data_IF_184714721392
#
_entry.id   IF_184714721392
#
_cell.length_a   1.000
_cell.length_b   1.000
_cell.length_c   1.000
_cell.angle_alpha   90.00
_cell.angle_beta   90.00
_cell.angle_gamma   90.00
#
_symmetry.space_group_name_H-M   'P 1'
#
loop_
_entity.id
_entity.type
_entity.pdbx_description
1 polymer ?
#
# COMPACT_ATOMS: atom_id res chain seq x y z
N UNK A 1 -29.30 1.89 -0.13
CA UNK A 1 -29.14 3.22 0.35
C UNK A 1 -29.33 3.75 2.08
N UNK A 2 -29.68 2.99 2.52
CA UNK A 2 -29.79 3.16 3.69
C UNK A 2 -28.59 3.35 4.68
N UNK A 3 -27.79 2.48 4.58
CA UNK A 3 -26.80 2.28 5.11
C UNK A 3 -25.35 2.92 5.76
N UNK A 4 -25.59 4.07 4.75
CA UNK A 4 -24.91 5.43 4.79
C UNK A 4 -25.50 6.04 5.62
N UNK A 5 -26.27 6.23 5.96
CA UNK A 5 -26.94 7.78 6.26
C UNK A 5 -26.79 7.14 7.98
N UNK A 6 -26.89 5.71 8.47
CA UNK A 6 -26.51 5.34 10.15
C UNK A 6 -25.26 5.57 10.16
N UNK A 7 -24.52 5.26 9.03
CA UNK A 7 -23.01 5.33 9.85
C UNK A 7 -22.69 6.64 10.02
N UNK A 8 -23.51 7.79 8.78
CA UNK A 8 -22.88 9.57 9.39
C UNK A 8 -23.90 9.66 10.50
N UNK A 9 -24.70 9.01 11.15
CA UNK A 9 -25.27 9.61 12.18
C UNK A 9 -24.74 9.34 13.10
N UNK A 10 -24.40 7.83 13.45
CA UNK A 10 -23.21 7.61 14.29
C UNK A 10 -21.99 8.37 14.62
N UNK A 11 -21.26 8.38 12.94
CA UNK A 11 -20.20 9.18 13.26
C UNK A 11 -20.44 10.57 13.80
N UNK A 12 -21.04 11.30 13.32
CA UNK A 12 -21.85 12.83 13.96
C UNK A 12 -21.98 12.45 15.70
N UNK A 13 -22.55 11.44 16.19
CA UNK A 13 -22.71 11.46 17.55
C UNK A 13 -21.45 11.46 18.47
N UNK A 14 -20.57 10.25 17.97
CA UNK A 14 -19.21 10.46 18.37
C UNK A 14 -18.82 11.11 18.50
N UNK A 15 -18.77 12.27 17.23
CA UNK A 15 -17.51 13.18 16.84
C UNK A 15 -18.18 14.72 18.48
N UNK A 16 -19.53 14.38 18.14
CA UNK A 16 -20.06 15.20 19.35
C UNK A 16 -20.26 14.86 20.63
N UNK A 17 -19.63 13.55 21.07
CA UNK A 17 -19.26 13.10 22.59
C UNK A 17 -18.23 13.44 22.47
N UNK A 18 -17.11 13.21 22.11
CA UNK A 18 -15.47 13.31 22.17
C UNK A 18 -15.18 14.94 22.15
N UNK A 19 -16.07 15.67 21.27
CA UNK A 19 -15.87 17.63 21.75
C UNK A 19 -16.63 17.11 22.66
N UNK A 20 -17.67 16.84 23.97
CA UNK A 20 -17.92 17.29 24.68
C UNK A 20 -16.93 17.11 25.96
N UNK A 21 -16.43 15.70 25.87
CA UNK A 21 -15.59 14.98 26.82
C UNK A 21 -14.31 15.95 26.67
N UNK A 22 -13.92 16.69 26.01
CA UNK A 22 -12.58 17.59 25.24
C UNK A 22 -12.82 19.04 26.08
N UNK A 23 -13.95 19.25 26.23
CA UNK A 23 -14.58 20.59 26.78
C UNK A 23 -14.97 20.45 28.06
N UNK A 24 -15.21 19.26 28.68
CA UNK A 24 -15.14 19.28 29.78
C UNK A 24 -13.45 18.81 30.59
N UNK A 25 -12.57 18.55 30.17
CA UNK A 25 -11.26 18.37 30.34
C UNK A 25 -10.30 19.46 30.23
N UNK A 26 -10.42 20.67 28.97
CA UNK A 26 -10.37 22.17 29.25
C UNK A 26 -10.84 22.84 30.39
N UNK A 27 -12.50 22.59 30.89
CA UNK A 27 -12.96 23.31 31.66
C UNK A 27 -12.48 23.24 33.27
N UNK A 28 -12.41 21.62 33.28
CA UNK A 28 -11.62 21.17 34.62
C UNK A 28 -9.71 21.98 34.51
N UNK A 29 -9.31 21.65 33.55
CA UNK A 29 -8.03 22.31 33.61
C UNK A 29 -8.02 23.54 33.45
N UNK A 30 -8.69 24.52 33.04
CA UNK A 30 -8.45 25.64 32.83
C UNK A 30 -9.76 26.55 34.28
N UNK A 31 -10.29 25.89 34.71
CA UNK A 31 -11.14 26.45 35.87
C UNK A 31 -12.35 27.70 35.43
N UNK A 32 -12.50 27.97 33.96
CA UNK A 32 -13.27 28.83 33.75
C UNK A 32 -14.42 27.79 32.70
N UNK A 33 -15.90 28.18 33.13
CA UNK A 33 -17.30 27.54 32.60
C UNK A 33 -16.81 28.10 31.23
N UNK A 34 -16.66 26.91 30.36
CA UNK A 34 -16.61 26.89 28.65
C UNK A 34 -17.87 26.92 28.31
N UNK A 35 -18.74 28.63 28.49
CA UNK A 35 -19.49 28.58 27.57
C UNK A 35 -19.64 28.72 26.18
N UNK A 36 -20.29 27.48 26.02
CA UNK A 36 -20.55 26.81 24.20
C UNK A 36 -21.79 27.47 23.74
N UNK A 37 -21.46 28.76 23.01
CA UNK A 37 -22.00 29.27 22.36
C UNK A 37 -22.07 28.39 21.04
N UNK A 38 -23.51 27.07 20.86
CA UNK A 38 -23.47 26.47 19.42
C UNK A 38 -24.11 27.62 19.27
N UNK A 39 -23.68 28.41 18.07
CA UNK A 39 -24.10 29.21 17.03
C UNK A 39 -25.51 28.09 16.00
N UNK A 40 -26.50 27.96 16.36
CA UNK A 40 -27.53 27.69 15.61
C UNK A 40 -27.63 28.21 14.39
N UNK A 41 -27.14 27.05 13.49
CA UNK A 41 -27.24 27.69 11.72
C UNK A 41 -29.08 27.46 11.49
N UNK A 42 -29.44 28.49 12.16
CA UNK A 42 -30.38 28.83 11.44
C UNK A 42 -30.75 30.56 11.07
N UNK A 43 -30.01 30.45 9.31
CA UNK A 43 -30.59 31.27 8.89
C UNK A 43 -29.25 31.27 7.86
N UNK A 44 -29.80 29.93 6.68
CA UNK A 44 -29.71 29.93 5.43
C UNK A 44 -30.63 29.27 4.41
N UNK A 45 -31.93 30.08 4.71
CA UNK A 45 -32.79 29.92 3.32
C UNK A 45 -33.32 31.39 3.05
N UNK A 46 -33.12 32.25 1.84
CA UNK A 46 -33.44 32.84 1.01
C UNK A 46 -34.31 34.47 2.11
N UNK A 47 -33.39 34.87 0.93
CA UNK A 47 -33.84 36.19 0.02
C UNK A 47 -32.92 37.22 -0.39
N UNK A 48 -32.68 37.69 -1.05
CA UNK A 48 -32.31 38.83 -1.63
C UNK A 48 -33.52 39.22 -2.62
N UNK A 49 -33.91 40.68 -1.87
CA UNK A 49 -34.50 41.89 -2.75
C UNK A 49 -35.73 41.60 -2.20
N UNK A 50 -36.25 42.74 -1.42
CA UNK A 50 -37.55 43.43 -1.29
C UNK A 50 -37.54 44.64 -0.58
N UNK A 51 -37.86 45.66 -1.00
CA UNK A 51 -38.79 46.90 -0.35
C UNK A 51 -39.23 46.96 0.24
N UNK A 52 -39.82 47.29 1.90
CA UNK A 52 -40.51 48.17 2.20
C UNK A 52 -40.73 48.25 3.98
N UNK A 53 -40.91 49.61 4.08
CA UNK A 53 -40.71 49.69 5.51
C UNK A 53 -42.73 49.70 5.84
N UNK A 54 -42.38 49.15 7.48
CA UNK A 54 -43.23 49.38 8.29
C UNK A 54 -42.53 49.00 9.71
N UNK A 55 -42.76 50.13 10.83
CA UNK A 55 -42.37 49.83 11.84
C UNK A 55 -43.33 48.50 12.99
N UNK A 56 -43.00 47.75 13.09
CA UNK A 56 -43.21 46.63 14.08
C UNK A 56 -41.63 45.90 15.42
N UNK A 57 -42.06 46.08 16.72
CA UNK A 57 -41.17 45.95 17.41
C UNK A 57 -40.17 44.78 17.20
N UNK A 58 -38.88 44.63 18.37
CA UNK A 58 -37.88 43.61 18.14
C UNK A 58 -38.52 42.11 18.75
N UNK A 59 -38.78 41.36 18.84
CA UNK A 59 -38.96 40.07 19.09
C UNK A 59 -38.18 40.28 20.33
N UNK A 60 -38.63 39.70 21.48
CA UNK A 60 -37.63 39.46 22.95
C UNK A 60 -36.38 38.04 22.26
N UNK A 61 -35.46 38.56 22.53
CA UNK A 61 -34.58 37.34 22.77
C UNK A 61 -34.23 37.13 23.93
N UNK A 62 -35.29 35.69 24.35
CA UNK A 62 -35.16 35.07 25.00
C UNK A 62 -34.56 33.64 24.65
N UNK A 63 -33.82 33.69 23.53
CA UNK A 63 -32.63 32.35 23.29
C UNK A 63 -32.54 31.91 24.89
N UNK A 64 -33.40 30.81 25.63
CA UNK A 64 -33.11 29.95 26.55
C UNK A 64 -31.57 28.98 26.13
N UNK A 65 -30.63 29.86 25.96
CA UNK A 65 -29.61 29.09 25.91
C UNK A 65 -29.42 28.06 27.28
N UNK A 66 -29.56 26.89 26.89
CA UNK A 66 -29.03 25.73 27.69
C UNK A 66 -27.75 25.62 28.14
N UNK A 67 -27.27 26.54 28.58
CA UNK A 67 -25.67 26.69 28.99
C UNK A 67 -25.90 25.20 30.33
N UNK A 68 -25.60 24.01 29.16
CA UNK A 68 -25.12 22.94 30.76
C UNK A 68 -23.99 23.71 31.30
N UNK A 69 -24.52 23.48 32.60
CA UNK A 69 -23.46 23.94 33.67
C UNK A 69 -23.27 22.37 34.17
N UNK A 70 -21.41 21.91 33.86
CA UNK A 70 -21.13 20.79 34.00
C UNK A 70 -20.83 20.91 36.35
N UNK A 71 -21.20 19.80 36.41
CA UNK A 71 -21.00 20.21 38.36
C UNK A 71 -19.84 19.68 38.12
N UNK A 72 -19.32 19.38 39.32
CA UNK A 72 -17.67 19.68 40.02
C UNK A 72 -17.41 18.06 39.44
N UNK A 73 -18.27 17.32 40.17
CA UNK A 73 -17.97 15.76 40.25
C UNK A 73 -18.29 15.61 38.75
N UNK A 74 -18.58 16.19 37.74
CA UNK A 74 -18.40 15.34 36.38
C UNK A 74 -17.15 15.75 35.77
N UNK A 75 -17.08 17.11 35.94
CA UNK A 75 -15.63 17.45 35.37
C UNK A 75 -14.03 16.86 36.32
N UNK A 76 -14.11 16.30 37.64
CA UNK A 76 -13.53 15.31 38.31
C UNK A 76 -13.21 14.06 37.53
N UNK A 77 -14.79 13.60 37.65
CA UNK A 77 -14.64 11.96 36.80
C UNK A 77 -14.36 12.31 35.29
N UNK A 78 -14.55 13.17 34.28
CA UNK A 78 -14.05 13.29 32.94
C UNK A 78 -12.52 13.68 33.29
N UNK A 79 -11.93 14.46 33.88
CA UNK A 79 -10.35 14.24 34.19
C UNK A 79 -9.53 13.04 34.28
N UNK A 80 -10.39 12.45 35.74
CA UNK A 80 -9.63 10.57 35.93
C UNK A 80 -9.86 9.65 34.67
N UNK A 81 -10.63 9.89 33.95
CA UNK A 81 -10.86 9.23 32.95
C UNK A 81 -10.40 9.88 31.75
N UNK A 82 -9.96 11.11 31.39
CA UNK A 82 -9.08 11.49 30.68
C UNK A 82 -7.16 10.91 31.01
N UNK A 83 -6.80 11.00 32.30
CA UNK A 83 -5.97 10.37 32.84
C UNK A 83 -5.72 8.59 32.30
N UNK A 84 -6.56 8.14 32.70
CA UNK A 84 -6.45 7.00 32.26
C UNK A 84 -6.22 6.65 30.74
N UNK A 85 -6.90 7.14 29.86
CA UNK A 85 -7.11 7.27 28.57
C UNK A 85 -5.50 7.42 27.74
N UNK A 86 -4.86 8.63 28.63
CA UNK A 86 -3.38 8.71 28.20
C UNK A 86 -2.44 8.13 28.63
N UNK A 87 -2.99 7.35 29.60
CA UNK A 87 -1.74 6.23 30.49
C UNK A 87 -1.69 5.15 29.85
N UNK A 88 -3.33 4.51 29.37
CA UNK A 88 -3.61 3.63 27.91
C UNK A 88 -2.42 4.01 26.72
N UNK A 89 -3.10 5.22 26.39
CA UNK A 89 -2.24 5.64 25.05
C UNK A 89 -0.77 5.65 25.30
N UNK A 90 0.14 5.88 26.31
CA UNK A 90 1.61 5.77 26.24
C UNK A 90 1.96 4.26 26.41
N UNK A 91 1.22 3.34 27.12
CA UNK A 91 1.74 1.97 27.34
C UNK A 91 1.53 1.27 25.81
N UNK A 92 0.54 2.16 24.98
CA UNK A 92 0.03 1.61 23.52
C UNK A 92 1.29 2.15 22.86
N UNK A 93 1.16 3.06 22.94
CA UNK A 93 2.90 4.15 22.20
C UNK A 93 4.09 3.56 22.23
N UNK A 94 4.25 2.94 23.10
CA UNK A 94 5.68 2.27 23.81
C UNK A 94 5.90 0.89 22.81
N UNK A 95 5.10 -0.12 22.69
CA UNK A 95 4.65 -1.12 22.03
C UNK A 95 4.65 -0.87 20.34
N UNK A 96 3.66 -0.29 19.64
CA UNK A 96 3.33 -0.28 19.03
C UNK A 96 4.54 0.00 17.79
N UNK A 97 5.80 1.33 18.17
CA UNK A 97 6.73 1.16 17.29
C UNK A 97 7.17 -0.67 17.06
N UNK A 98 7.37 -0.81 17.79
CA UNK A 98 8.12 -2.30 17.52
C UNK A 98 7.21 -3.33 16.61
N UNK A 99 6.14 -3.19 17.21
CA UNK A 99 5.18 -3.66 16.25
C UNK A 99 5.01 -3.75 14.84
N UNK A 100 4.98 -2.30 14.73
CA UNK A 100 4.90 -2.16 13.31
C UNK A 100 6.23 -2.36 12.66
N UNK A 101 7.48 -2.44 13.23
CA UNK A 101 8.69 -2.98 12.91
C UNK A 101 8.89 -3.96 12.28
N UNK A 102 8.24 -4.73 13.46
CA UNK A 102 7.91 -6.27 13.23
C UNK A 102 7.38 -6.59 11.67
N UNK A 103 5.82 -5.80 11.87
CA UNK A 103 4.97 -6.10 10.73
C UNK A 103 5.89 -5.82 9.05
N UNK A 104 6.30 -4.60 9.32
CA UNK A 104 7.53 -4.40 8.01
C UNK A 104 8.65 -5.61 7.53
N UNK A 105 8.80 -5.52 8.43
CA UNK A 105 9.98 -6.93 8.21
C UNK A 105 9.88 -7.95 7.95
N UNK A 106 8.60 -8.56 8.29
CA UNK A 106 7.36 -9.45 7.85
C UNK A 106 7.23 -9.05 6.50
N UNK A 107 6.43 -8.50 6.12
CA UNK A 107 6.08 -8.03 5.19
C UNK A 107 7.21 -8.05 3.86
N UNK A 108 8.11 -7.60 4.35
CA UNK A 108 9.66 -7.84 3.33
C UNK A 108 10.56 -9.29 3.24
N UNK A 109 10.00 -9.88 4.04
CA UNK A 109 10.45 -11.62 4.00
C UNK A 109 9.59 -12.08 3.12
N UNK A 110 8.38 -11.97 3.28
CA UNK A 110 6.71 -12.41 2.23
C UNK A 110 7.29 -12.34 0.88
N UNK A 111 7.63 -10.61 0.67
CA UNK A 111 7.79 -10.14 -0.57
C UNK A 111 9.29 -11.48 -1.42
N UNK A 112 10.42 -11.51 -0.06
CA UNK A 112 11.82 -11.92 -0.84
C UNK A 112 11.23 -13.45 -1.18
N UNK A 113 10.35 -14.18 -0.25
CA UNK A 113 9.71 -15.32 -0.45
C UNK A 113 8.91 -15.68 -1.88
N UNK A 114 8.26 -14.95 -1.86
CA UNK A 114 7.72 -14.81 -3.26
C UNK A 114 8.21 -14.41 -4.82
N UNK A 115 9.36 -13.65 -4.64
CA UNK A 115 10.22 -13.96 -5.63
C UNK A 115 11.27 -14.92 -6.07
N UNK A 116 11.55 -15.62 -4.37
CA UNK A 116 12.25 -16.82 -4.63
C UNK A 116 11.20 -18.35 -5.42
N UNK A 117 10.15 -17.67 -4.83
CA UNK A 117 9.21 -18.81 -5.31
C UNK A 117 8.94 -18.69 -7.05
N UNK A 118 8.96 -17.88 -7.53
CA UNK A 118 8.21 -17.36 -8.86
C UNK A 118 9.40 -17.46 -9.45
N UNK A 119 10.96 -17.26 -8.94
CA UNK A 119 12.43 -18.07 -9.51
C UNK A 119 12.42 -19.48 -9.65
N UNK A 120 11.98 -20.13 -8.65
CA UNK A 120 11.85 -21.55 -8.49
C UNK A 120 10.70 -22.66 -9.52
N UNK A 121 9.48 -21.05 -9.38
CA UNK A 121 8.76 -21.57 -10.85
C UNK A 121 9.03 -21.79 -12.09
N UNK A 122 9.84 -20.62 -12.73
CA UNK A 122 10.71 -20.32 -13.93
C UNK A 122 11.68 -21.28 -13.98
N UNK A 123 12.56 -22.16 -13.19
CA UNK A 123 13.67 -22.74 -13.09
C UNK A 123 12.51 -24.15 -13.73
N UNK A 124 11.73 -24.37 -12.78
CA UNK A 124 10.76 -25.64 -13.16
C UNK A 124 10.38 -25.85 -14.29
N UNK A 125 9.81 -24.31 -14.66
CA UNK A 125 9.07 -24.43 -16.11
C UNK A 125 10.03 -24.31 -17.11
N UNK A 126 11.44 -24.08 -17.33
CA UNK A 126 12.17 -24.48 -18.08
C UNK A 126 12.45 -25.53 -18.30
N UNK A 127 11.46 -25.87 -20.22
CA UNK A 127 12.02 -26.97 -20.49
C UNK A 127 13.39 -26.52 -20.75
N UNK A 128 14.23 -28.05 -20.01
CA UNK A 128 16.02 -27.78 -19.96
C UNK A 128 16.39 -27.03 -21.35
N UNK A 129 17.20 -26.46 -20.49
CA UNK A 129 18.00 -25.28 -21.35
C UNK A 129 18.78 -25.89 -22.88
N UNK A 130 19.11 -26.56 -23.01
CA UNK A 130 19.38 -27.58 -24.16
C UNK A 130 18.15 -27.54 -24.77
N UNK A 131 16.78 -28.23 -24.91
CA UNK A 131 15.75 -28.07 -25.56
C UNK A 131 15.05 -27.02 -25.64
N UNK A 132 15.36 -25.82 -25.26
CA UNK A 132 14.95 -24.45 -25.47
C UNK A 132 16.59 -23.66 -26.53
N UNK A 133 17.27 -23.97 -26.49
CA UNK A 133 18.77 -23.81 -27.39
C UNK A 133 18.30 -24.75 -28.53
N UNK A 134 18.22 -26.17 -28.63
CA UNK A 134 17.45 -27.31 -29.59
C UNK A 134 16.18 -26.68 -30.96
N UNK A 135 14.98 -25.60 -29.63
CA UNK A 135 13.59 -25.45 -30.47
C UNK A 135 14.45 -23.91 -31.13
N UNK A 136 15.12 -23.13 -30.68
CA UNK A 136 16.42 -22.23 -30.68
C UNK A 136 16.68 -22.28 -32.16
N UNK A 137 17.61 -23.44 -32.03
CA UNK A 137 18.85 -23.45 -33.42
C UNK A 137 17.59 -23.90 -34.39
N UNK A 138 16.33 -24.93 -34.51
CA UNK A 138 15.65 -25.52 -35.51
C UNK A 138 14.41 -24.51 -35.84
N UNK A 139 14.62 -23.24 -35.40
CA UNK A 139 13.84 -21.70 -35.93
C UNK A 139 14.34 -20.60 -36.44
N UNK A 140 15.96 -21.15 -36.06
CA UNK A 140 16.75 -19.82 -36.98
C UNK A 140 18.15 -20.27 -36.85
N UNK A 141 18.91 -20.45 -38.16
CA UNK A 141 20.11 -20.45 -38.06
C UNK A 141 21.32 -19.43 -37.76
N UNK A 142 20.59 -18.24 -36.85
CA UNK A 142 21.61 -17.65 -35.90
C UNK A 142 22.15 -18.49 -35.13
N UNK A 143 21.55 -19.42 -34.28
CA UNK A 143 21.72 -19.65 -33.40
C UNK A 143 22.69 -21.44 -33.06
N UNK A 144 22.53 -21.69 -34.82
CA UNK A 144 23.49 -23.33 -34.99
C UNK A 144 24.87 -22.88 -34.81
N UNK A 145 25.48 -23.74 -34.22
CA UNK A 145 26.80 -23.72 -33.82
C UNK A 145 27.99 -23.85 -35.06
N UNK A 146 28.17 -22.57 -35.29
CA UNK A 146 29.50 -22.39 -36.60
C UNK A 146 30.51 -23.11 -36.20
N UNK A 147 30.56 -24.61 -36.27
CA UNK A 147 31.68 -25.02 -36.05
C UNK A 147 32.54 -25.04 -37.74
N UNK A 148 33.45 -23.70 -37.43
CA UNK A 148 34.77 -23.31 -38.39
C UNK A 148 35.81 -24.70 -38.35
N UNK A 149 35.48 -25.30 -38.74
CA UNK A 149 36.54 -26.76 -39.08
C UNK A 149 37.70 -25.64 -39.88
N UNK A 150 39.06 -25.38 -38.90
CA UNK A 150 40.16 -24.72 -39.48
C UNK A 150 41.16 -26.08 -40.13
N UNK A 151 41.03 -26.21 -41.58
CA UNK A 151 41.46 -27.90 -41.99
C UNK A 151 43.36 -27.32 -41.46
N UNK A 152 43.91 -28.29 -41.16
CA UNK A 152 45.56 -28.65 -40.50
C UNK A 152 46.22 -28.20 -41.65
N UNK A 153 45.91 -29.00 -43.04
CA UNK A 153 46.56 -28.64 -44.31
C UNK A 153 45.76 -27.73 -45.21
N UNK A 154 46.47 -26.53 -45.94
CA UNK A 154 45.66 -25.55 -46.38
C UNK A 154 44.95 -26.33 -47.97
N UNK A 155 43.73 -25.80 -48.55
CA UNK A 155 43.82 -26.02 -49.55
C UNK A 155 44.26 -25.95 -50.71
N UNK A 156 44.67 -27.01 -51.71
CA UNK A 156 45.55 -26.85 -52.89
C UNK A 156 46.82 -26.87 -52.51
N UNK A 157 47.61 -27.05 -50.84
CA UNK A 157 48.81 -27.47 -51.19
C UNK A 157 49.10 -28.71 -51.06
N UNK A 158 50.72 -29.28 -51.81
CA UNK A 158 51.35 -30.18 -52.31
C UNK A 158 50.86 -31.63 -51.19
N UNK A 159 50.23 -30.94 -49.57
CA UNK A 159 50.45 -31.80 -48.53
C UNK A 159 48.76 -31.94 -49.16
N UNK A 160 47.88 -31.46 -49.57
CA UNK A 160 46.72 -31.66 -49.49
C UNK A 160 46.29 -32.57 -51.20
N UNK A 161 47.25 -32.58 -51.98
CA UNK A 161 47.31 -33.45 -52.99
C UNK A 161 47.48 -34.87 -52.50
N UNK A 162 48.63 -34.61 -51.43
CA UNK A 162 49.24 -36.02 -51.07
C UNK A 162 48.47 -37.02 -50.56
N UNK A 163 47.77 -36.24 -49.75
CA UNK A 163 46.61 -36.54 -48.73
C UNK A 163 45.52 -37.10 -49.52
N UNK A 164 45.32 -36.51 -50.60
CA UNK A 164 43.69 -36.85 -51.93
C UNK A 164 44.84 -37.93 -52.39
N UNK A 165 45.80 -38.28 -52.90
CA UNK A 165 46.47 -39.14 -53.51
C UNK A 165 46.70 -40.38 -52.68
N UNK A 166 46.89 -40.38 -51.73
CA UNK A 166 46.81 -41.83 -50.01
C UNK A 166 45.04 -41.76 -49.87
N UNK A 167 44.03 -41.24 -49.74
CA UNK A 167 43.16 -41.36 -49.63
C UNK A 167 42.01 -42.43 -50.81
N UNK A 168 42.97 -41.53 -51.95
CA UNK A 168 42.38 -43.01 -53.27
C UNK A 168 43.32 -44.02 -53.63
N UNK A 169 44.59 -43.78 -53.14
CA UNK A 169 45.21 -45.47 -53.37
C UNK A 169 45.27 -46.06 -52.35
N UNK A 170 44.81 -45.66 -50.66
CA UNK A 170 44.89 -46.45 -49.54
C UNK A 170 43.26 -47.29 -49.62
N UNK A 171 43.22 -48.51 -49.43
CA UNK A 171 41.93 -49.74 -48.94
C UNK A 171 41.19 -48.91 -47.69
N UNK A 172 41.42 -47.15 -47.25
CA UNK A 172 40.31 -46.98 -46.23
C UNK A 172 39.24 -46.93 -46.24
N UNK A 173 38.83 -48.00 -46.06
CA UNK A 173 37.46 -48.85 -46.55
C UNK A 173 36.94 -50.75 -46.09
N UNK A 174 37.83 -50.94 -45.93
CA UNK A 174 38.24 -52.57 -45.32
C UNK A 174 37.74 -52.76 -43.93
N UNK A 175 37.47 -51.54 -43.13
CA UNK A 175 37.42 -52.32 -41.97
C UNK A 175 36.69 -51.97 -41.16
N UNK A 176 35.46 -51.44 -41.74
CA UNK A 176 34.27 -51.28 -41.51
C UNK A 176 33.48 -51.95 -42.59
N UNK A 177 33.51 -53.10 -43.02
CA UNK A 177 32.76 -53.94 -43.62
C UNK A 177 32.15 -55.20 -42.64
#
# INVERSE_FOLDING_TARGET
>A
MAHLSARHGDAKRRRDELFRERSLVIAAKTGYPFDFRAKSSVANTLRAGARAATATEPPPLVANVDVKRFTADELAEAWQQAQERLQRCEAAGEEAPALAAKRLREHKQRARRAHEQSIDALITQQPSSLEAMNIARMLSPRFEERVAFAPAVARHSAEDERVKHLLASARVGSYYQ
#
